data_IF_580913969891
#
_entry.id   IF_580913969891
#
_cell.length_a   1.000
_cell.length_b   1.000
_cell.length_c   1.000
_cell.angle_alpha   90.00
_cell.angle_beta   90.00
_cell.angle_gamma   90.00
#
_symmetry.space_group_name_H-M   'P 1'
#
loop_
_entity.id
_entity.type
_entity.pdbx_description
1 polymer ?
#
# COMPACT_ATOMS: atom_id res chain seq x y z
N UNK A 1 -25.45 -27.29 25.03
CA UNK A 1 -24.30 -26.52 25.01
C UNK A 1 -24.16 -26.24 25.81
N UNK A 2 -22.63 -26.34 25.98
CA UNK A 2 -21.56 -25.65 27.20
C UNK A 2 -21.50 -24.03 27.24
N UNK A 3 -21.78 -23.17 28.41
CA UNK A 3 -22.42 -22.48 28.48
C UNK A 3 -21.06 -21.63 29.08
N UNK A 4 -19.73 -22.63 29.33
CA UNK A 4 -18.68 -21.96 29.39
C UNK A 4 -17.63 -22.49 28.31
N UNK A 5 -17.96 -22.68 27.33
CA UNK A 5 -16.98 -22.39 25.95
C UNK A 5 -16.97 -21.18 25.70
N UNK A 6 -16.02 -20.22 26.67
CA UNK A 6 -15.27 -19.47 25.43
C UNK A 6 -14.56 -19.64 24.68
N UNK A 7 -15.17 -18.77 23.56
CA UNK A 7 -14.33 -18.89 22.14
C UNK A 7 -12.75 -19.02 22.42
N UNK A 8 -12.06 -19.40 22.25
CA UNK A 8 -10.66 -19.20 23.41
C UNK A 8 -9.70 -18.27 22.33
N UNK A 9 -10.30 -17.65 21.25
CA UNK A 9 -9.60 -16.46 20.39
C UNK A 9 -10.61 -15.29 20.76
N UNK A 10 -11.60 -14.67 21.19
CA UNK A 10 -12.37 -13.31 21.37
C UNK A 10 -11.29 -11.92 21.92
N UNK A 11 -10.78 -11.87 20.80
CA UNK A 11 -9.61 -10.65 21.34
C UNK A 11 -10.03 -9.44 21.84
N UNK A 12 -11.55 -8.89 21.60
CA UNK A 12 -12.10 -7.85 21.44
C UNK A 12 -13.01 -7.68 22.62
N UNK A 13 -13.37 -9.25 22.98
CA UNK A 13 -14.19 -9.10 24.23
C UNK A 13 -15.72 -8.66 24.48
N UNK A 14 -16.40 -8.49 23.51
CA UNK A 14 -17.80 -8.37 22.88
C UNK A 14 -18.70 -9.53 22.90
N UNK A 15 -18.32 -10.76 22.73
CA UNK A 15 -18.63 -12.00 23.08
C UNK A 15 -19.93 -12.31 21.90
N UNK A 16 -19.76 -11.54 20.74
CA UNK A 16 -20.69 -11.73 19.42
C UNK A 16 -20.15 -12.02 18.47
N UNK A 17 -21.09 -12.82 17.51
CA UNK A 17 -20.78 -13.56 16.62
C UNK A 17 -20.88 -12.88 15.72
N UNK A 18 -20.07 -13.04 13.91
CA UNK A 18 -19.74 -12.52 13.06
C UNK A 18 -21.12 -12.35 12.17
N UNK A 19 -21.83 -11.38 11.77
CA UNK A 19 -22.75 -11.08 11.00
C UNK A 19 -23.22 -11.75 9.38
N UNK A 20 -21.54 -11.84 9.06
CA UNK A 20 -21.17 -12.52 7.90
C UNK A 20 -21.52 -13.99 7.64
N UNK A 21 -21.21 -14.79 8.52
CA UNK A 21 -21.60 -16.34 8.93
C UNK A 21 -22.27 -16.71 9.64
N UNK A 22 -22.93 -16.01 10.62
CA UNK A 22 -23.64 -16.73 11.10
C UNK A 22 -22.83 -17.53 12.50
N UNK A 23 -21.80 -17.88 12.40
CA UNK A 23 -21.38 -19.21 13.13
C UNK A 23 -20.20 -18.61 14.29
N UNK A 24 -20.68 -18.85 15.28
CA UNK A 24 -20.08 -18.63 16.36
C UNK A 24 -18.82 -19.31 17.15
N UNK A 25 -18.47 -20.04 16.04
CA UNK A 25 -16.70 -21.17 16.38
C UNK A 25 -16.05 -20.19 15.34
N UNK A 26 -16.26 -19.38 14.22
CA UNK A 26 -15.61 -19.02 13.31
C UNK A 26 -15.71 -17.53 13.36
N UNK A 27 -14.23 -16.87 14.06
CA UNK A 27 -14.29 -15.17 13.87
C UNK A 27 -13.05 -15.44 12.45
N UNK A 28 -13.00 -14.71 11.67
CA UNK A 28 -12.39 -14.62 10.58
C UNK A 28 -11.04 -13.81 11.09
N UNK A 29 -10.09 -14.53 11.55
CA UNK A 29 -8.44 -14.38 11.64
C UNK A 29 -8.08 -15.36 10.32
N UNK A 30 -8.48 -15.06 9.48
CA UNK A 30 -8.06 -15.95 8.07
C UNK A 30 -7.31 -14.55 7.22
N UNK A 31 -6.09 -14.42 7.55
CA UNK A 31 -5.05 -13.37 6.82
C UNK A 31 -5.58 -13.45 5.91
N UNK A 32 -6.42 -12.38 4.92
CA UNK A 32 -6.63 -12.30 3.75
C UNK A 32 -5.78 -10.78 3.62
N UNK A 33 -4.83 -11.14 2.85
CA UNK A 33 -3.73 -10.07 2.30
C UNK A 33 -4.69 -9.47 1.37
N UNK A 34 -5.69 -9.68 0.76
CA UNK A 34 -6.94 -8.42 0.24
C UNK A 34 -7.61 -7.65 0.68
N UNK A 35 -7.31 -7.48 1.75
CA UNK A 35 -8.06 -6.77 2.52
C UNK A 35 -6.78 -5.72 3.30
N UNK A 36 -5.20 -6.12 3.31
CA UNK A 36 -4.39 -5.09 4.10
C UNK A 36 -4.31 -3.89 3.25
N UNK A 37 -4.32 -2.69 3.81
CA UNK A 37 -4.24 -1.95 2.99
C UNK A 37 -2.40 -1.56 3.01
N UNK A 38 -2.15 -0.86 1.54
CA UNK A 38 -0.65 -0.48 1.62
C UNK A 38 -0.63 0.80 0.90
N UNK A 39 0.08 1.78 1.87
CA UNK A 39 0.46 3.42 1.30
C UNK A 39 1.40 3.44 0.32
N UNK A 40 0.83 3.92 -1.25
CA UNK A 40 2.19 4.47 -1.86
C UNK A 40 1.74 5.21 -3.23
N UNK A 41 2.58 5.34 -4.20
CA UNK A 41 2.47 5.84 -5.83
C UNK A 41 1.78 4.90 -6.17
N UNK A 42 0.60 4.28 -7.01
CA UNK A 42 0.12 3.77 -7.00
C UNK A 42 -0.05 3.96 -8.76
N UNK A 43 0.23 5.40 -9.49
CA UNK A 43 0.32 5.28 -10.80
C UNK A 43 1.58 5.19 -11.57
N UNK A 44 1.58 3.64 -12.48
CA UNK A 44 2.68 3.07 -13.17
C UNK A 44 3.20 4.51 -13.80
N UNK A 45 2.95 5.90 -14.26
CA UNK A 45 3.55 6.45 -14.57
C UNK A 45 4.50 7.47 -13.55
N UNK A 46 4.88 6.98 -12.52
CA UNK A 46 5.41 7.97 -11.91
C UNK A 46 6.80 7.26 -11.16
N UNK A 47 7.68 8.07 -10.72
CA UNK A 47 8.87 7.33 -10.75
C UNK A 47 9.35 6.94 -9.60
N UNK A 48 8.09 6.61 -8.06
CA UNK A 48 8.23 6.20 -6.89
C UNK A 48 6.77 5.42 -7.16
N UNK A 49 6.23 5.06 -8.67
CA UNK A 49 5.52 3.78 -8.28
C UNK A 49 5.92 2.62 -7.57
N UNK A 50 4.83 1.98 -6.85
CA UNK A 50 4.87 0.54 -5.86
C UNK A 50 3.89 -0.45 -6.46
N UNK A 51 4.13 -1.25 -7.04
CA UNK A 51 3.57 -2.41 -7.09
C UNK A 51 3.02 -3.13 -5.87
N UNK A 52 3.12 -2.80 -4.90
CA UNK A 52 2.84 -3.35 -3.37
C UNK A 52 1.37 -2.42 -3.30
N UNK A 53 1.42 -1.04 -3.19
CA UNK A 53 0.95 -0.13 -2.80
C UNK A 53 -0.77 -0.10 -3.24
N UNK A 54 -2.05 -0.66 -3.13
CA UNK A 54 -3.03 -0.77 -2.99
C UNK A 54 -4.06 0.66 -2.67
N UNK A 55 -3.50 1.38 -2.10
CA UNK A 55 -4.33 3.03 -1.59
C UNK A 55 -3.25 3.99 -2.15
N UNK A 56 -3.54 5.02 -2.67
CA UNK A 56 -2.52 5.96 -2.94
C UNK A 56 -2.64 7.47 -1.89
N UNK A 57 -0.96 7.66 -1.52
CA UNK A 57 -1.05 8.18 -0.40
C UNK A 57 -0.45 9.43 -1.13
N UNK A 58 -1.15 9.83 -2.58
CA UNK A 58 -0.42 11.62 -3.16
C UNK A 58 0.91 11.73 -3.13
N UNK A 59 1.86 10.43 -2.89
CA UNK A 59 3.38 10.93 -2.76
C UNK A 59 4.21 10.97 -4.52
N UNK A 60 3.13 10.42 -5.74
CA UNK A 60 3.20 10.34 -6.44
C UNK A 60 3.98 11.20 -7.67
N UNK A 61 5.44 11.31 -7.81
CA UNK A 61 6.53 12.26 -7.99
C UNK A 61 6.43 11.62 -9.89
N UNK A 62 6.08 12.91 -10.75
CA UNK A 62 6.19 13.14 -12.43
C UNK A 62 7.31 12.31 -12.26
N UNK A 63 7.52 11.67 -14.02
CA UNK A 63 8.81 11.02 -14.48
C UNK A 63 9.11 12.69 -15.38
N UNK A 64 9.84 13.35 -14.97
CA UNK A 64 10.81 14.25 -16.10
C UNK A 64 11.62 13.81 -16.54
N UNK A 65 11.36 13.76 -18.00
CA UNK A 65 12.14 13.78 -19.00
C UNK A 65 13.13 14.76 -19.69
N UNK A 66 14.54 14.78 -19.28
CA UNK A 66 15.46 15.92 -20.02
C UNK A 66 16.88 15.33 -20.35
N UNK A 67 17.70 16.01 -20.46
CA UNK A 67 19.04 15.66 -21.43
C UNK A 67 19.41 15.90 -19.77
N UNK A 68 20.89 14.99 -20.17
CA UNK A 68 21.97 14.90 -19.25
C UNK A 68 22.97 15.35 -19.15
N UNK A 69 22.87 16.55 -20.10
CA UNK A 69 23.91 17.41 -20.53
C UNK A 69 23.03 19.18 -19.94
N UNK A 70 23.98 19.19 -18.62
CA UNK A 70 23.97 20.77 -17.71
C UNK A 70 24.03 21.92 -18.96
N UNK A 71 24.80 21.36 -19.98
CA UNK A 71 24.39 22.58 -21.64
C UNK A 71 23.36 22.36 -22.38
N UNK A 72 22.59 21.46 -21.82
CA UNK A 72 21.06 21.48 -23.07
C UNK A 72 20.10 22.23 -22.80
N UNK A 73 19.51 22.85 -23.70
CA UNK A 73 18.26 23.66 -23.12
C UNK A 73 17.07 22.89 -22.28
N UNK A 74 16.97 21.33 -22.35
CA UNK A 74 16.29 20.63 -21.56
C UNK A 74 16.74 19.55 -20.63
N UNK A 75 18.06 20.09 -20.22
CA UNK A 75 18.65 19.49 -18.55
C UNK A 75 17.85 19.50 -17.77
N UNK A 76 17.37 18.63 -17.12
CA UNK A 76 17.06 18.38 -16.21
C UNK A 76 17.27 17.43 -14.70
N UNK A 77 17.26 18.48 -13.23
CA UNK A 77 17.94 18.09 -12.18
C UNK A 77 16.91 17.99 -11.46
N UNK A 78 15.92 17.13 -11.12
CA UNK A 78 14.86 17.63 -10.44
C UNK A 78 14.73 17.09 -9.01
N UNK A 79 15.85 16.95 -8.24
CA UNK A 79 16.29 16.94 -6.82
C UNK A 79 17.27 17.80 -6.50
N UNK A 80 17.92 18.43 -7.51
CA UNK A 80 18.70 19.15 -6.86
C UNK A 80 20.20 18.97 -6.42
N UNK A 81 20.56 17.93 -6.94
CA UNK A 81 21.86 17.19 -6.27
C UNK A 81 22.75 17.52 -7.53
N UNK A 82 22.77 18.24 -8.66
CA UNK A 82 23.77 17.88 -9.98
C UNK A 82 24.26 16.88 -10.47
N UNK A 83 23.38 15.94 -10.26
CA UNK A 83 23.42 14.80 -10.90
C UNK A 83 21.95 14.33 -11.61
N UNK A 84 21.93 13.91 -13.25
CA UNK A 84 20.77 14.24 -13.89
C UNK A 84 19.98 12.27 -13.77
N UNK A 85 18.72 12.43 -13.29
CA UNK A 85 18.00 11.28 -13.01
C UNK A 85 17.71 10.30 -14.34
N UNK A 86 18.22 9.33 -13.79
CA UNK A 86 18.24 8.49 -15.51
C UNK A 86 16.70 7.50 -15.26
N UNK A 87 16.04 8.31 -16.35
CA UNK A 87 14.96 7.17 -16.95
C UNK A 87 15.42 5.86 -16.46
N UNK A 88 15.71 5.05 -15.52
CA UNK A 88 15.87 3.38 -15.75
C UNK A 88 14.35 2.62 -15.49
N UNK A 89 14.05 2.71 -16.62
CA UNK A 89 12.78 1.70 -16.92
C UNK A 89 13.47 -0.10 -16.50
#
# INVERSE_FOLDING_TARGET
MDENADNYNDYDLDSLSNILTGNVLTDINTNDDDLCIYFGCIQGSSFNFDSLANTNDNTCYPVITGCLDENADNFNDFDGDGIVMPNRS
#
